data_IF_883766707373
#
_entry.id   IF_883766707373
#
_cell.length_a   1.000
_cell.length_b   1.000
_cell.length_c   1.000
_cell.angle_alpha   90.00
_cell.angle_beta   90.00
_cell.angle_gamma   90.00
#
_symmetry.space_group_name_H-M   'P 1'
#
loop_
_entity.id
_entity.type
_entity.pdbx_description
1 polymer ?
#
# COMPACT_ATOMS: atom_id res chain seq x y z
N UNK A 1 6.69 -29.89 -1.00
CA UNK A 1 6.14 -29.67 -2.33
C UNK A 1 6.75 -28.24 -2.34
N UNK A 2 7.62 -27.81 -3.78
CA UNK A 2 7.60 -26.82 -4.36
C UNK A 2 7.14 -25.98 -5.29
N UNK A 3 5.82 -25.31 -5.25
CA UNK A 3 5.17 -24.81 -6.20
C UNK A 3 5.68 -24.15 -7.00
N UNK A 4 6.08 -24.73 -8.37
CA UNK A 4 5.97 -24.46 -9.13
C UNK A 4 5.78 -22.82 -9.61
N UNK A 5 6.20 -21.56 -10.54
CA UNK A 5 5.51 -20.52 -10.66
C UNK A 5 4.73 -21.17 -11.77
N UNK A 6 3.49 -20.88 -11.81
CA UNK A 6 2.71 -21.43 -13.07
C UNK A 6 3.42 -20.17 -14.39
N UNK A 7 3.17 -20.76 -15.24
CA UNK A 7 3.12 -19.70 -16.87
C UNK A 7 1.88 -18.89 -16.37
N UNK A 8 2.05 -17.48 -16.54
CA UNK A 8 0.26 -16.96 -16.85
C UNK A 8 -0.41 -17.35 -18.06
N UNK A 9 -1.65 -17.51 -17.56
CA UNK A 9 -2.56 -18.02 -18.37
C UNK A 9 -2.88 -17.51 -19.71
N UNK A 10 -3.88 -18.08 -20.67
CA UNK A 10 -4.38 -17.45 -22.00
C UNK A 10 -5.23 -16.91 -21.41
N UNK A 11 -5.82 -16.73 -19.95
CA UNK A 11 -7.29 -15.42 -19.85
C UNK A 11 -6.38 -14.40 -19.13
N UNK A 12 -4.98 -14.60 -18.14
CA UNK A 12 -4.26 -13.75 -17.47
C UNK A 12 -3.97 -13.13 -18.80
N UNK A 13 -2.87 -13.28 -19.63
CA UNK A 13 -3.06 -12.32 -20.84
C UNK A 13 -3.72 -11.73 -21.19
N UNK A 14 -4.93 -12.01 -21.65
CA UNK A 14 -6.47 -11.20 -22.19
C UNK A 14 -6.43 -10.19 -21.23
N UNK A 15 -6.35 -10.54 -19.68
CA UNK A 15 -6.92 -9.68 -18.77
C UNK A 15 -6.02 -8.60 -18.51
N UNK A 16 -4.46 -8.64 -18.82
CA UNK A 16 -3.80 -7.57 -19.05
C UNK A 16 -3.74 -6.73 -20.36
N UNK A 17 -4.26 -7.61 -21.19
CA UNK A 17 -3.79 -6.68 -22.19
C UNK A 17 -5.51 -5.74 -22.67
N UNK A 18 -6.73 -6.37 -21.94
CA UNK A 18 -7.80 -5.07 -21.75
C UNK A 18 -7.59 -4.49 -21.11
N UNK A 19 -6.67 -4.51 -19.52
CA UNK A 19 -6.72 -3.91 -18.63
C UNK A 19 -5.40 -2.48 -19.30
N UNK A 20 -4.50 -2.47 -20.01
CA UNK A 20 -3.73 -1.67 -20.46
C UNK A 20 -4.70 -1.28 -21.22
N UNK A 21 -5.37 -1.54 -22.55
CA UNK A 21 -6.42 -1.17 -22.94
C UNK A 21 -7.26 0.12 -22.14
N UNK A 22 -7.68 -0.34 -21.70
CA UNK A 22 -8.50 0.49 -20.80
C UNK A 22 -7.75 1.84 -20.04
N UNK A 23 -6.44 1.24 -19.28
CA UNK A 23 -5.41 2.64 -18.81
C UNK A 23 -4.90 3.36 -20.30
N UNK A 24 -4.75 2.86 -21.48
CA UNK A 24 -4.42 3.73 -22.27
C UNK A 24 -5.86 4.55 -22.94
N UNK A 25 -6.67 4.49 -22.50
CA UNK A 25 -8.21 5.00 -23.20
C UNK A 25 -8.62 4.60 -24.42
N UNK A 26 -7.96 3.23 -25.06
CA UNK A 26 -8.82 2.81 -25.70
C UNK A 26 -9.79 1.82 -25.40
N UNK A 27 -10.38 1.86 -23.94
CA UNK A 27 -11.64 1.75 -23.95
C UNK A 27 -11.98 2.86 -22.57
N UNK A 28 -12.83 3.13 -23.10
CA UNK A 28 -12.97 4.82 -21.97
C UNK A 28 -14.74 4.00 -21.36
N UNK A 29 -14.14 4.55 -20.02
CA UNK A 29 -15.37 4.71 -18.56
C UNK A 29 -16.83 4.62 -19.51
N UNK A 30 -17.26 3.39 -18.92
CA UNK A 30 -18.78 2.87 -19.13
C UNK A 30 -18.62 2.14 -20.24
N UNK A 31 -18.07 2.26 -20.99
CA UNK A 31 -17.67 1.60 -21.94
C UNK A 31 -17.91 0.14 -22.33
N UNK A 32 -19.13 -0.23 -22.99
CA UNK A 32 -19.73 -1.60 -23.32
C UNK A 32 -18.89 -2.60 -24.24
N UNK A 33 -18.26 -4.04 -23.02
CA UNK A 33 -17.12 -4.49 -23.56
C UNK A 33 -17.49 -5.82 -24.05
N UNK A 34 -17.54 -6.39 -25.64
CA UNK A 34 -17.81 -7.13 -25.98
C UNK A 34 -17.06 -8.12 -26.52
N UNK A 35 -17.56 -9.77 -25.70
CA UNK A 35 -16.70 -11.08 -25.74
C UNK A 35 -16.08 -11.47 -27.46
N UNK A 36 -17.32 -11.21 -28.00
CA UNK A 36 -16.63 -11.91 -29.87
C UNK A 36 -15.88 -10.36 -30.42
N UNK A 37 -16.02 -9.08 -30.17
CA UNK A 37 -15.23 -7.90 -30.50
C UNK A 37 -13.61 -8.21 -29.96
N UNK A 38 -13.86 -8.67 -28.56
CA UNK A 38 -12.45 -8.81 -28.20
C UNK A 38 -11.45 -10.30 -28.39
N UNK A 39 -12.62 -10.89 -28.75
CA UNK A 39 -11.72 -12.01 -29.07
C UNK A 39 -11.61 -11.89 -30.62
N UNK A 40 -11.85 -11.21 -31.56
CA UNK A 40 -11.31 -10.99 -32.82
C UNK A 40 -10.09 -10.33 -32.69
N UNK A 41 -9.88 -9.01 -31.79
CA UNK A 41 -9.29 -7.72 -31.67
C UNK A 41 -7.79 -8.49 -31.05
N UNK A 42 -7.47 -9.72 -30.03
CA UNK A 42 -6.49 -10.09 -29.59
C UNK A 42 -6.13 -11.58 -30.05
N UNK A 43 -7.04 -11.93 -31.18
CA UNK A 43 -7.03 -13.58 -31.85
C UNK A 43 -6.89 -14.52 -31.23
N UNK A 44 -7.78 -14.71 -30.41
CA UNK A 44 -8.26 -15.61 -29.32
C UNK A 44 -9.66 -16.34 -29.51
N UNK A 45 -9.81 -17.63 -28.83
CA UNK A 45 -11.38 -17.76 -28.43
C UNK A 45 -12.37 -17.03 -27.07
N UNK A 46 -13.53 -17.39 -27.29
CA UNK A 46 -14.19 -16.42 -26.42
C UNK A 46 -13.63 -17.11 -25.25
N UNK A 47 -13.60 -18.04 -24.18
CA UNK A 47 -13.24 -18.97 -23.22
C UNK A 47 -12.44 -18.04 -22.35
N UNK A 48 -10.89 -17.62 -23.23
CA UNK A 48 -9.96 -17.08 -22.39
C UNK A 48 -10.68 -15.54 -21.86
N UNK A 49 -11.31 -14.71 -23.29
CA UNK A 49 -12.02 -13.39 -22.86
C UNK A 49 -12.72 -13.57 -21.71
N UNK A 50 -13.63 -14.68 -21.81
CA UNK A 50 -14.79 -14.37 -20.47
C UNK A 50 -14.26 -14.39 -19.40
N UNK A 51 -13.32 -15.50 -19.14
CA UNK A 51 -12.36 -15.36 -17.65
C UNK A 51 -11.73 -14.43 -17.80
N UNK A 52 -10.92 -13.89 -18.30
CA UNK A 52 -10.50 -12.26 -18.42
C UNK A 52 -10.92 -11.41 -17.99
N UNK A 53 -12.23 -11.07 -18.49
CA UNK A 53 -13.50 -10.53 -18.16
C UNK A 53 -14.17 -10.80 -16.44
N UNK A 54 -14.15 -12.06 -16.32
CA UNK A 54 -14.26 -12.63 -14.56
C UNK A 54 -13.11 -12.25 -13.86
N UNK A 55 -11.56 -12.04 -14.33
CA UNK A 55 -10.82 -11.91 -13.58
C UNK A 55 -11.13 -9.96 -13.77
N UNK A 56 -11.30 -9.32 -14.07
CA UNK A 56 -11.06 -8.03 -14.32
C UNK A 56 -12.74 -7.47 -13.28
N UNK A 57 -13.56 -8.08 -13.64
CA UNK A 57 -14.53 -8.04 -12.31
C UNK A 57 -14.56 -8.30 -10.94
N UNK A 58 -13.54 -9.09 -10.83
CA UNK A 58 -12.63 -9.16 -9.57
C UNK A 58 -12.14 -8.12 -8.73
N UNK A 59 -11.45 -7.92 -10.06
CA UNK A 59 -10.43 -6.70 -9.57
C UNK A 59 -11.07 -5.43 -9.45
N UNK A 60 -12.55 -5.10 -9.64
CA UNK A 60 -13.46 -3.70 -10.14
C UNK A 60 -13.03 -3.09 -11.10
N UNK A 61 -12.01 -3.27 -12.29
CA UNK A 61 -11.78 -2.99 -13.49
C UNK A 61 -12.81 -2.72 -14.50
N UNK A 62 -13.83 -3.94 -14.74
CA UNK A 62 -15.26 -4.33 -15.68
C UNK A 62 -16.49 -4.21 -14.81
N UNK A 63 -17.55 -3.49 -14.83
CA UNK A 63 -18.57 -4.46 -13.99
C UNK A 63 -19.33 -5.23 -15.11
N UNK A 64 -19.74 -6.61 -14.40
CA UNK A 64 -19.88 -7.72 -15.16
C UNK A 64 -21.91 -7.57 -14.89
N UNK A 65 -22.98 -7.25 -15.68
CA UNK A 65 -24.41 -7.41 -15.29
C UNK A 65 -24.60 -9.06 -15.81
N UNK A 66 -25.42 -9.87 -15.59
CA UNK A 66 -26.04 -10.76 -15.89
C UNK A 66 -26.71 -10.48 -16.82
N UNK A 67 -26.84 -11.10 -17.98
CA UNK A 67 -28.04 -10.69 -19.20
C UNK A 67 -27.71 -9.40 -19.92
N UNK A 68 -27.15 -8.55 -19.67
CA UNK A 68 -26.14 -7.25 -20.44
C UNK A 68 -25.02 -7.07 -20.72
N UNK A 69 -24.20 -8.50 -20.55
CA UNK A 69 -22.30 -8.12 -20.53
C UNK A 69 -21.77 -7.70 -19.66
N UNK A 70 -20.30 -7.00 -20.16
CA UNK A 70 -20.08 -6.15 -19.31
C UNK A 70 -19.28 -4.93 -19.80
N UNK A 71 -19.06 -3.88 -18.95
CA UNK A 71 -19.10 -2.46 -19.02
C UNK A 71 -17.58 -2.28 -18.46
N UNK A 72 -16.47 -0.91 -18.96
CA UNK A 72 -15.65 -0.69 -18.19
C UNK A 72 -16.08 -0.31 -16.86
N UNK A 73 -15.23 -0.18 -15.80
CA UNK A 73 -15.75 0.78 -14.62
C UNK A 73 -15.68 1.78 -14.51
N UNK A 74 -16.86 2.79 -14.04
CA UNK A 74 -16.23 4.30 -14.08
C UNK A 74 -15.85 4.74 -12.68
N UNK A 75 -14.82 4.17 -12.34
CA UNK A 75 -13.76 4.85 -11.49
C UNK A 75 -13.21 5.67 -11.64
N UNK A 76 -14.04 6.84 -11.13
CA UNK A 76 -14.14 8.44 -10.89
C UNK A 76 -12.90 8.68 -10.89
N UNK A 77 -12.16 10.29 -11.53
CA UNK A 77 -10.70 11.01 -11.39
C UNK A 77 -10.94 10.72 -9.81
N UNK A 78 -11.92 10.79 -9.12
CA UNK A 78 -11.90 10.79 -7.62
C UNK A 78 -11.37 9.61 -6.54
N UNK A 79 -12.59 8.60 -7.19
CA UNK A 79 -12.04 7.26 -6.28
C UNK A 79 -11.03 6.86 -6.68
N UNK A 80 -10.40 6.95 -7.73
CA UNK A 80 -8.75 6.20 -7.88
C UNK A 80 -7.82 7.08 -7.06
N UNK A 81 -7.95 8.60 -7.08
CA UNK A 81 -7.12 9.05 -6.00
C UNK A 81 -7.59 8.75 -4.38
N UNK A 82 -8.22 8.24 -4.30
CA UNK A 82 -9.18 7.86 -2.88
C UNK A 82 -8.37 6.07 -3.06
N UNK A 83 -8.30 5.70 -4.22
CA UNK A 83 -7.23 4.47 -3.89
C UNK A 83 -6.08 4.84 -3.95
N UNK A 84 -5.63 5.13 -4.68
CA UNK A 84 -3.64 5.99 -4.38
C UNK A 84 -3.65 6.21 -3.11
N UNK A 85 -4.42 7.31 -2.09
CA UNK A 85 -4.28 7.51 -1.20
C UNK A 85 -4.34 6.45 0.05
N UNK A 86 -5.12 5.36 -0.03
CA UNK A 86 -5.27 4.23 0.51
C UNK A 86 -3.98 2.81 0.08
N UNK A 87 -3.81 2.99 -0.75
CA UNK A 87 -2.34 2.08 -1.06
C UNK A 87 -1.32 3.11 -0.39
N UNK A 88 -1.15 4.47 -0.28
CA UNK A 88 -0.24 4.80 0.28
C UNK A 88 -0.06 4.85 1.46
N UNK A 89 -1.08 4.53 2.57
CA UNK A 89 -1.16 4.32 3.99
C UNK A 89 -0.75 3.08 4.61
N UNK A 90 -1.42 2.20 3.31
CA UNK A 90 -1.26 0.65 3.56
C UNK A 90 0.66 0.41 3.43
N UNK A 91 0.97 0.97 2.09
CA UNK A 91 1.82 0.36 2.07
C UNK A 91 3.58 1.13 2.75
N UNK A 92 3.49 2.27 3.24
CA UNK A 92 3.75 2.63 4.30
C UNK A 92 3.96 2.75 5.33
N UNK A 93 2.84 1.86 5.83
CA UNK A 93 3.01 0.79 7.67
C UNK A 93 3.36 -0.45 7.24
N UNK A 94 3.68 -1.29 5.69
CA UNK A 94 4.48 -2.03 5.42
C UNK A 94 5.79 -1.55 5.54
N UNK A 95 6.54 -0.91 4.89
CA UNK A 95 7.87 -0.28 4.65
C UNK A 95 8.46 0.05 6.14
N UNK A 96 7.95 0.79 6.84
CA UNK A 96 7.98 0.96 8.25
C UNK A 96 8.21 -0.60 9.28
N UNK A 97 7.06 -1.73 8.82
CA UNK A 97 7.48 -3.23 9.17
C UNK A 97 8.76 -3.70 8.82
N UNK A 98 8.50 -3.77 7.72
CA UNK A 98 9.74 -4.15 6.42
C UNK A 98 10.90 -3.73 7.24
N UNK A 99 11.72 -2.02 7.64
CA UNK A 99 12.68 -1.72 8.02
C UNK A 99 13.02 -2.40 9.45
N UNK A 100 12.43 -2.91 10.40
CA UNK A 100 11.89 -3.67 11.31
C UNK A 100 11.96 -5.49 11.21
N UNK A 101 11.28 -5.51 10.64
CA UNK A 101 11.44 -7.12 10.65
C UNK A 101 11.75 -7.90 9.57
N UNK A 102 12.27 -7.25 8.48
CA UNK A 102 13.35 -8.42 7.38
C UNK A 102 14.64 -8.44 8.28
N UNK A 103 14.77 -9.70 7.68
CA UNK A 103 15.93 -10.51 7.54
C UNK A 103 17.57 -9.76 6.96
N UNK A 104 18.35 -10.09 6.99
CA UNK A 104 19.45 -9.25 6.66
C UNK A 104 19.83 -9.80 5.13
N UNK A 105 19.09 -10.93 4.64
CA UNK A 105 19.06 -11.69 3.53
C UNK A 105 18.02 -10.87 2.80
N UNK A 106 16.63 -10.69 3.44
CA UNK A 106 15.62 -10.10 2.84
C UNK A 106 16.30 -8.87 2.51
N UNK A 107 16.72 -7.80 3.17
CA UNK A 107 17.31 -6.68 3.08
C UNK A 107 18.11 -6.75 1.74
N UNK A 108 19.40 -8.07 1.87
CA UNK A 108 20.71 -7.96 0.81
C UNK A 108 19.39 -8.04 -0.96
N UNK A 109 18.66 -8.65 -0.86
CA UNK A 109 17.39 -8.89 -2.19
C UNK A 109 16.52 -7.41 -2.22
N UNK A 110 16.38 -6.47 -1.47
CA UNK A 110 16.11 -5.39 -1.77
C UNK A 110 16.68 -4.59 -2.37
N UNK A 111 18.52 -4.79 -1.84
CA UNK A 111 18.92 -3.74 -2.34
C UNK A 111 19.60 -4.15 -3.89
N UNK A 112 19.81 -5.57 -3.82
CA UNK A 112 19.53 -6.16 -5.21
C UNK A 112 19.07 -5.57 -6.40
N UNK A 113 17.59 -5.59 -5.77
CA UNK A 113 15.80 -4.85 -6.80
C UNK A 113 16.37 -3.66 -7.05
N UNK A 114 16.52 -2.69 -5.85
CA UNK A 114 17.50 -1.41 -5.92
C UNK A 114 18.65 -1.05 -7.32
N UNK A 115 19.95 -2.04 -7.28
CA UNK A 115 20.72 -2.16 -7.92
C UNK A 115 20.80 -2.22 -9.40
N UNK A 116 19.41 -3.49 -9.74
CA UNK A 116 19.32 -3.22 -11.12
C UNK A 116 18.17 -2.71 -11.51
N UNK A 117 17.59 -1.96 -10.15
CA UNK A 117 16.48 -1.04 -10.97
C UNK A 117 17.38 0.58 -12.13
N UNK A 118 18.79 0.63 -10.82
CA UNK A 118 19.95 1.61 -11.74
C UNK A 118 20.09 1.19 -13.14
N UNK A 119 20.32 0.20 -13.58
CA UNK A 119 20.59 -0.75 -14.55
C UNK A 119 19.87 -0.28 -15.61
N UNK A 120 18.32 -0.33 -15.01
CA UNK A 120 17.32 -0.21 -16.52
C UNK A 120 17.30 1.55 -17.01
N UNK A 121 17.26 2.38 -15.42
CA UNK A 121 17.15 3.66 -15.52
C UNK A 121 18.44 4.27 -16.49
N UNK A 122 19.83 3.59 -16.45
CA UNK A 122 20.87 3.99 -17.03
C UNK A 122 20.58 3.24 -18.57
N UNK A 123 19.85 2.98 -19.44
CA UNK A 123 19.33 2.07 -20.27
C UNK A 123 18.20 2.76 -21.21
N UNK A 124 17.53 3.30 -20.37
CA UNK A 124 16.27 3.60 -20.68
C UNK A 124 14.77 2.57 -20.69
N UNK A 125 15.74 1.47 -20.11
CA UNK A 125 14.41 0.38 -20.21
C UNK A 125 13.64 0.42 -18.88
N UNK A 126 12.60 1.31 -19.68
CA UNK A 126 10.92 1.66 -18.56
C UNK A 126 10.69 0.14 -18.54
N UNK A 127 10.56 -0.53 -19.56
CA UNK A 127 10.18 -2.16 -19.55
C UNK A 127 10.53 -3.11 -18.19
N UNK A 128 11.54 -2.98 -18.45
CA UNK A 128 12.49 -4.00 -17.57
C UNK A 128 12.56 -2.76 -15.80
N UNK A 129 12.77 -1.90 -15.68
CA UNK A 129 12.02 -0.94 -14.78
C UNK A 129 10.81 -0.90 -14.38
N UNK A 130 9.61 -1.23 -14.92
CA UNK A 130 8.46 -1.40 -13.90
C UNK A 130 8.18 -2.89 -13.35
N UNK A 131 8.67 -3.71 -14.53
CA UNK A 131 8.69 -5.12 -14.07
C UNK A 131 9.37 -5.37 -12.44
N UNK A 132 11.08 -4.26 -12.29
CA UNK A 132 11.88 -4.17 -11.02
C UNK A 132 10.86 -3.34 -9.77
N UNK A 133 10.31 -2.27 -10.28
CA UNK A 133 9.39 -2.07 -9.37
C UNK A 133 8.51 -2.54 -8.98
N UNK A 134 7.81 -3.80 -9.31
CA UNK A 134 6.78 -4.43 -9.21
C UNK A 134 7.56 -5.51 -8.03
N UNK A 135 8.66 -5.97 -8.59
CA UNK A 135 9.30 -6.70 -7.82
C UNK A 135 9.89 -5.98 -6.25
N UNK A 136 10.16 -5.03 -6.28
CA UNK A 136 11.04 -3.95 -5.23
C UNK A 136 9.05 -3.57 -3.68
N UNK A 137 8.60 -3.07 -4.91
CA UNK A 137 7.44 -3.06 -4.12
C UNK A 137 6.71 -4.50 -3.18
N UNK A 138 6.73 -5.55 -4.15
CA UNK A 138 6.20 -7.08 -3.59
C UNK A 138 7.23 -7.84 -2.71
N UNK A 139 8.36 -7.20 -2.97
CA UNK A 139 9.37 -7.23 -1.40
C UNK A 139 9.32 -6.56 -0.11
N UNK A 140 8.80 -5.21 -0.37
CA UNK A 140 8.56 -4.51 0.82
C UNK A 140 7.21 -5.05 1.47
N UNK A 141 6.01 -5.66 0.98
CA UNK A 141 4.76 -5.95 1.38
C UNK A 141 5.07 -7.47 2.29
N UNK A 142 5.95 -7.81 1.47
CA UNK A 142 6.33 -9.80 2.19
C UNK A 142 7.31 -9.15 3.19
N UNK A 143 8.23 -8.31 3.10
CA UNK A 143 8.94 -8.25 4.49
C UNK A 143 8.71 -7.54 5.46
N UNK A 144 7.29 -6.81 5.33
CA UNK A 144 6.50 -6.10 6.69
C UNK A 144 6.09 -7.86 7.55
N UNK A 145 6.30 -8.39 6.94
CA UNK A 145 5.87 -10.04 7.59
C UNK A 145 4.42 -9.72 8.37
N UNK A 146 3.47 -9.24 7.53
CA UNK A 146 2.09 -8.71 7.90
C UNK A 146 1.39 -9.14 6.67
N UNK A 147 1.02 -10.64 6.75
CA UNK A 147 0.15 -11.04 5.32
C UNK A 147 -1.26 -10.43 5.42
N UNK A 148 -1.54 -9.82 6.38
CA UNK A 148 -3.12 -8.97 6.58
C UNK A 148 -2.81 -7.63 5.52
N UNK A 149 -1.88 -7.03 6.17
CA UNK A 149 -1.72 -6.07 5.31
C UNK A 149 -1.05 -6.07 3.76
N UNK A 150 0.06 -7.12 3.65
CA UNK A 150 0.40 -7.09 2.01
C UNK A 150 -1.29 -7.61 1.39
N UNK A 151 -2.08 -8.60 1.81
CA UNK A 151 -3.16 -9.01 1.12
C UNK A 151 -3.79 -7.22 1.03
N UNK A 152 -3.87 -6.64 1.74
CA UNK A 152 -4.68 -5.36 1.70
C UNK A 152 -4.22 -4.47 0.52
N UNK A 153 -3.18 -4.39 0.19
CA UNK A 153 -2.35 -3.46 -0.49
C UNK A 153 -2.57 -4.65 -1.86
N UNK A 154 -1.97 -5.86 -1.96
CA UNK A 154 -2.48 -6.53 -3.22
C UNK A 154 -3.75 -6.44 -3.62
N UNK A 155 -4.92 -6.18 -3.13
CA UNK A 155 -6.20 -6.13 -3.68
C UNK A 155 -6.60 -4.33 -3.74
N UNK A 156 -5.90 -3.42 -3.43
CA UNK A 156 -5.71 -2.18 -3.77
C UNK A 156 -5.10 -2.06 -4.71
N UNK A 157 -4.19 -2.69 -5.07
CA UNK A 157 -2.93 -2.79 -6.35
C UNK A 157 -3.54 -3.21 -7.58
N UNK A 158 -4.29 -4.24 -7.56
CA UNK A 158 -5.99 -4.97 -8.24
C UNK A 158 -6.61 -3.86 -9.07
N UNK A 159 -7.20 -3.18 -8.64
CA UNK A 159 -7.67 -2.06 -8.57
C UNK A 159 -7.43 -0.64 -9.87
N UNK A 160 -6.00 -0.07 -9.04
CA UNK A 160 -5.54 0.68 -9.73
C UNK A 160 -4.14 -0.26 -10.57
N UNK A 161 -3.89 -1.49 -11.02
CA UNK A 161 -3.08 -2.36 -12.16
C UNK A 161 -2.77 -1.49 -12.97
N UNK A 162 -3.94 -1.53 -13.90
CA UNK A 162 -3.96 -0.66 -15.12
C UNK A 162 -2.96 0.33 -15.36
N UNK A 163 -3.53 1.48 -14.84
CA UNK A 163 -2.51 2.87 -14.60
C UNK A 163 -1.16 2.81 -14.03
N UNK A 164 -1.13 1.71 -13.11
CA UNK A 164 0.76 1.32 -13.00
C UNK A 164 0.96 0.74 -13.48
N UNK A 165 0.86 0.44 -14.76
CA UNK A 165 1.59 0.02 -16.09
C UNK A 165 1.66 0.63 -17.09
N UNK A 166 0.87 2.32 -17.14
CA UNK A 166 1.14 3.36 -18.24
C UNK A 166 2.34 4.33 -17.48
N UNK A 167 2.62 4.27 -16.50
CA UNK A 167 3.50 5.52 -16.03
C UNK A 167 4.84 5.36 -16.38
N UNK A 168 5.47 4.53 -16.40
CA UNK A 168 6.89 4.61 -16.52
C UNK A 168 7.10 4.42 -18.24
N UNK A 169 6.34 5.20 -18.78
CA UNK A 169 6.36 5.52 -20.59
C UNK A 169 6.63 6.78 -20.57
N UNK A 170 7.29 7.52 -19.62
CA UNK A 170 8.52 8.63 -19.88
C UNK A 170 9.20 8.30 -19.02
N UNK A 171 10.64 8.45 -19.46
CA UNK A 171 12.23 8.59 -18.67
C UNK A 171 11.82 9.66 -17.74
N UNK A 172 11.72 10.73 -17.60
CA UNK A 172 11.29 11.09 -16.09
C UNK A 172 10.99 11.19 -15.33
N UNK A 173 9.76 10.38 -15.32
CA UNK A 173 9.23 9.73 -14.29
C UNK A 173 9.61 8.48 -13.42
N UNK A 174 10.72 7.56 -14.74
CA UNK A 174 11.44 6.56 -14.05
C UNK A 174 12.77 6.71 -13.37
N UNK A 175 13.24 8.11 -13.74
CA UNK A 175 14.29 8.81 -12.89
C UNK A 175 13.63 9.14 -11.30
N UNK A 176 12.90 9.94 -11.23
CA UNK A 176 12.08 10.29 -10.15
C UNK A 176 11.68 9.40 -9.56
N UNK A 177 11.29 8.29 -9.98
CA UNK A 177 10.59 7.07 -8.98
C UNK A 177 11.71 6.22 -8.36
N UNK A 178 12.64 6.41 -9.06
CA UNK A 178 14.00 5.75 -8.81
C UNK A 178 14.84 6.54 -7.35
N UNK A 179 14.78 7.97 -7.48
CA UNK A 179 15.03 8.46 -6.11
C UNK A 179 14.08 8.59 -5.40
N UNK A 180 12.53 8.34 -5.52
CA UNK A 180 11.78 8.10 -4.60
C UNK A 180 12.11 6.63 -4.02
N UNK A 181 12.04 5.80 -4.67
CA UNK A 181 12.95 4.46 -4.08
C UNK A 181 14.35 4.25 -3.37
N UNK A 182 15.27 5.12 -3.69
CA UNK A 182 16.61 5.51 -3.15
C UNK A 182 15.91 5.86 -1.28
N UNK A 183 15.45 6.36 -0.83
CA UNK A 183 15.01 6.94 0.28
C UNK A 183 14.47 5.85 0.70
N UNK A 184 12.89 4.79 0.34
CA UNK A 184 12.89 3.79 0.93
C UNK A 184 14.05 2.97 1.49
N UNK A 185 14.60 2.31 0.13
CA UNK A 185 15.51 1.40 0.58
C UNK A 185 16.74 1.92 1.37
N UNK A 186 17.10 2.92 1.64
CA UNK A 186 17.89 3.37 2.60
C UNK A 186 17.44 3.17 4.34
N UNK A 187 16.36 3.68 4.07
CA UNK A 187 15.69 3.67 5.56
C UNK A 187 15.37 2.73 6.10
N UNK A 188 15.21 1.43 5.04
CA UNK A 188 14.82 0.03 5.37
C UNK A 188 15.75 -1.00 5.62
N UNK A 189 17.15 -0.13 4.68
CA UNK A 189 18.57 -0.63 5.34
C UNK A 189 18.87 -0.45 6.52
N UNK A 190 18.97 0.84 7.00
CA UNK A 190 19.29 1.66 8.11
C UNK A 190 18.38 1.25 9.12
N UNK A 191 17.55 0.57 9.15
CA UNK A 191 16.05 -0.26 10.12
C UNK A 191 15.33 1.10 10.68
N UNK A 192 15.59 2.80 9.93
CA UNK A 192 14.41 3.60 10.32
C UNK A 192 13.09 3.25 10.00
N UNK A 193 12.22 2.82 10.84
CA UNK A 193 10.78 2.50 10.38
C UNK A 193 9.81 3.81 10.37
N UNK A 194 10.55 4.89 10.86
CA UNK A 194 9.97 6.58 10.52
C UNK A 194 10.31 6.45 9.66
N UNK A 195 11.62 6.58 8.47
CA UNK A 195 12.14 7.13 7.53
C UNK A 195 11.85 6.38 6.52
N UNK A 196 11.23 5.08 6.72
CA UNK A 196 10.94 4.09 6.06
C UNK A 196 9.54 4.64 5.33
N UNK A 197 8.77 4.74 6.16
CA UNK A 197 6.97 4.98 6.12
C UNK A 197 7.07 6.49 5.92
N UNK A 198 7.71 7.52 6.28
CA UNK A 198 8.00 8.76 5.58
C UNK A 198 7.81 8.81 4.14
N UNK A 199 8.99 8.61 3.89
CA UNK A 199 9.00 8.43 1.87
C UNK A 199 8.60 7.01 1.41
N UNK A 200 7.78 6.07 2.25
CA UNK A 200 6.84 5.49 1.58
C UNK A 200 5.46 6.29 0.51
N UNK A 201 5.14 7.23 1.83
CA UNK A 201 3.76 7.70 1.65
C UNK A 201 4.56 8.95 1.14
N UNK A 202 5.35 9.82 0.95
CA UNK A 202 5.46 10.57 -0.40
C UNK A 202 6.02 9.89 -1.70
N UNK A 203 6.51 8.81 -2.37
CA UNK A 203 6.45 7.94 -3.39
C UNK A 203 5.27 7.57 -4.02
N UNK A 204 3.78 7.62 -3.05
CA UNK A 204 3.22 7.31 -3.49
C UNK A 204 1.73 8.23 -3.37
N UNK A 205 1.71 9.08 -2.75
CA UNK A 205 0.86 9.77 -2.48
C UNK A 205 1.62 11.58 -3.26
N UNK A 206 2.16 11.89 -4.38
CA UNK A 206 2.69 12.73 -4.76
C UNK A 206 2.46 14.32 -4.69
N UNK A 207 3.39 15.21 -3.92
CA UNK A 207 2.73 16.82 -2.97
C UNK A 207 2.87 17.31 -4.01
N UNK A 208 1.39 17.38 -5.60
CA UNK A 208 1.47 18.88 -6.23
C UNK A 208 2.35 18.67 -7.98
N UNK A 209 3.58 18.71 -7.98
CA UNK A 209 4.53 18.34 -8.91
C UNK A 209 4.48 17.07 -9.77
N UNK A 210 4.85 16.13 -9.19
CA UNK A 210 5.26 14.97 -9.72
C UNK A 210 4.15 14.49 -10.13
N UNK A 211 3.13 14.49 -10.50
CA UNK A 211 1.73 13.77 -10.26
C UNK A 211 1.70 13.80 -11.96
N UNK A 212 1.86 14.78 -12.23
CA UNK A 212 1.47 14.91 -14.06
C UNK A 212 2.51 13.85 -14.67
N UNK A 213 3.59 13.33 -14.18
CA UNK A 213 5.02 12.42 -15.16
C UNK A 213 4.25 11.52 -14.20
N UNK A 214 2.83 11.17 -13.40
CA UNK A 214 2.60 9.66 -12.76
C UNK A 214 1.94 8.99 -13.87
N UNK A 215 0.80 9.77 -15.34
CA UNK A 215 0.54 9.31 -16.23
C UNK A 215 -1.01 9.15 -15.80
N UNK A 216 -1.59 9.24 -14.73
CA UNK A 216 -3.00 9.91 -14.19
C UNK A 216 -3.40 11.04 -14.98
N UNK A 217 -4.67 10.31 -15.01
CA UNK A 217 -5.90 11.74 -15.65
C UNK A 217 -5.24 13.02 -14.74
N UNK A 218 -5.25 14.10 -15.17
CA UNK A 218 -5.17 15.41 -14.00
C UNK A 218 -6.10 15.55 -13.28
N UNK A 219 -7.72 15.04 -13.37
CA UNK A 219 -8.52 15.33 -12.13
C UNK A 219 -8.28 14.50 -10.99
N UNK A 220 -7.96 13.17 -11.55
CA UNK A 220 -7.07 12.05 -10.22
C UNK A 220 -5.86 13.34 -8.91
N UNK A 221 -5.24 13.31 -9.85
CA UNK A 221 -4.23 14.45 -9.05
C UNK A 221 -5.15 15.17 -8.26
N UNK A 222 -5.63 16.02 -8.73
CA UNK A 222 -6.77 17.19 -8.20
C UNK A 222 -7.65 16.49 -6.81
N UNK A 223 -7.66 15.61 -6.86
CA UNK A 223 -8.26 14.78 -5.84
C UNK A 223 -7.88 14.13 -4.51
N UNK A 224 -6.57 13.63 -5.18
CA UNK A 224 -5.54 12.87 -4.42
C UNK A 224 -4.95 13.72 -3.53
N UNK A 225 -4.41 14.94 -4.16
CA UNK A 225 -3.98 16.30 -3.64
C UNK A 225 -4.88 16.74 -2.23
N UNK A 226 -6.15 16.74 -2.92
CA UNK A 226 -7.85 17.61 -2.11
C UNK A 226 -7.31 16.47 -0.48
N UNK A 227 -7.31 15.02 -0.55
CA UNK A 227 -7.49 14.01 0.66
C UNK A 227 -6.24 14.21 1.25
N UNK A 228 -4.89 14.60 0.05
CA UNK A 228 -3.25 14.61 1.16
C UNK A 228 -3.08 16.16 1.80
N UNK A 229 -4.06 17.00 1.91
CA UNK A 229 -4.37 17.89 2.58
C UNK A 229 -4.05 18.04 4.03
N UNK A 230 -3.06 18.28 5.24
CA UNK A 230 -3.29 18.18 6.11
C UNK A 230 -4.31 18.42 7.12
N UNK A 231 -4.42 17.37 7.64
CA UNK A 231 -6.12 17.30 8.59
C UNK A 231 -5.43 18.37 9.59
N UNK A 232 -6.11 19.22 9.28
CA UNK A 232 -6.17 20.53 10.70
C UNK A 232 -5.70 20.33 11.80
N UNK A 233 -4.67 20.16 12.50
CA UNK A 233 -5.00 19.98 14.06
C UNK A 233 -6.09 20.99 14.41
N UNK A 234 -7.05 20.85 14.90
CA UNK A 234 -7.90 21.63 15.62
C UNK A 234 -7.87 21.79 16.91
N UNK A 235 -7.48 23.02 17.09
CA UNK A 235 -6.39 23.76 18.17
C UNK A 235 -6.80 22.19 19.49
N UNK A 236 -6.16 21.47 19.89
CA UNK A 236 -6.33 20.51 21.29
C UNK A 236 -6.95 21.81 21.97
N UNK A 237 -7.55 21.92 22.92
CA UNK A 237 -7.75 22.99 24.26
C UNK A 237 -6.84 22.51 25.57
N UNK A 238 -5.84 23.38 25.33
CA UNK A 238 -5.24 23.13 26.76
C UNK A 238 -5.57 23.51 28.09
N UNK A 239 -6.56 22.52 28.15
CA UNK A 239 -7.09 22.68 29.69
C UNK A 239 -6.30 21.66 30.79
N UNK A 240 -4.82 21.34 30.47
CA UNK A 240 -4.15 20.57 31.23
C UNK A 240 -2.74 21.39 32.10
N UNK A 241 -2.57 22.70 31.57
CA UNK A 241 -1.38 22.84 31.75
C UNK A 241 -1.78 24.20 32.41
N UNK A 242 -2.65 24.56 33.24
CA UNK A 242 -3.20 24.95 34.55
C UNK A 242 -3.00 24.97 35.77
N UNK A 243 -2.23 24.19 36.52
CA UNK A 243 -2.12 23.71 38.10
C UNK A 243 -0.84 23.65 38.48
N UNK A 244 0.18 24.62 38.41
CA UNK A 244 1.79 24.47 39.20
C UNK A 244 1.80 25.75 39.59
N UNK A 245 2.16 26.14 40.80
CA UNK A 245 2.76 27.70 41.14
C UNK A 245 1.21 28.61 41.71
N UNK A 246 0.84 29.54 42.57
CA UNK A 246 1.85 29.10 43.48
C UNK A 246 0.17 30.13 44.83
N UNK A 247 0.75 30.48 45.81
CA UNK A 247 1.40 30.18 47.00
C UNK A 247 0.86 30.50 48.38
N UNK A 248 1.02 30.67 49.57
CA UNK A 248 2.33 30.81 49.95
C UNK A 248 2.78 29.92 51.23
N UNK A 249 3.56 29.84 51.81
CA UNK A 249 4.17 29.76 53.20
C UNK A 249 3.40 30.30 54.44
N UNK A 250 2.89 29.15 55.60
CA UNK A 250 3.26 29.80 56.93
C UNK A 250 3.17 28.93 57.76
N UNK A 251 3.91 29.06 59.04
CA UNK A 251 4.66 28.47 60.19
C UNK A 251 3.80 28.19 60.83
N UNK A 252 3.93 26.39 61.96
CA UNK A 252 4.77 26.26 63.17
C UNK A 252 4.31 25.12 63.67
N UNK A 253 4.81 24.51 64.69
CA UNK A 253 5.07 23.65 65.84
C UNK A 253 4.60 21.65 65.43
N UNK A 254 5.36 21.19 65.62
CA UNK A 254 6.04 20.29 66.70
C UNK A 254 5.11 19.35 67.03
N UNK A 255 5.26 18.29 66.73
CA UNK A 255 4.81 16.90 68.22
C UNK A 255 5.30 16.01 67.34
N UNK A 256 5.26 14.52 68.40
CA UNK A 256 6.01 13.26 68.06
C UNK A 256 4.66 11.99 68.02
N UNK A 257 5.87 11.09 67.90
CA UNK A 257 4.48 9.74 67.52
C UNK A 257 4.83 8.90 68.71
N UNK A 258 3.99 7.43 68.51
CA UNK A 258 3.61 6.19 67.90
C UNK A 258 2.34 5.70 68.38
N UNK A 259 2.13 4.62 67.45
CA UNK A 259 1.57 3.07 67.86
C UNK A 259 1.68 2.39 66.48
N UNK A 260 2.17 1.03 66.08
CA UNK A 260 1.98 -0.32 66.69
C UNK A 260 0.90 -1.01 66.98
N UNK A 261 0.66 -1.66 65.49
CA UNK A 261 -0.05 -3.06 65.27
C UNK A 261 -0.01 -4.24 64.63
N UNK A 262 0.30 -5.21 65.18
CA UNK A 262 0.37 -6.70 64.81
C UNK A 262 -0.64 -6.97 64.56
N UNK A 263 -1.02 -8.51 63.74
CA UNK A 263 -0.06 -9.06 63.33
C UNK A 263 -0.57 -10.37 62.54
N UNK A 264 0.21 -11.29 61.61
CA UNK A 264 -0.34 -12.27 61.41
C UNK A 264 -0.63 -12.56 59.76
N UNK A 265 -0.63 -13.79 58.51
CA UNK A 265 0.03 -14.69 58.74
C UNK A 265 -0.99 -15.91 58.72
N UNK A 266 -1.56 -16.91 57.68
CA UNK A 266 -1.13 -16.93 56.59
C UNK A 266 -1.97 -17.56 55.56
N UNK A 267 -1.36 -18.51 54.48
CA UNK A 267 -2.67 -18.97 53.35
C UNK A 267 -3.03 -20.89 53.48
N UNK A 268 -3.81 -20.76 52.21
CA UNK A 268 -4.04 -22.50 51.15
C UNK A 268 -4.93 -22.24 50.76
N UNK A 269 -5.30 -22.75 49.73
CA UNK A 269 -4.86 -23.58 48.40
C UNK A 269 -6.09 -24.52 47.07
N UNK A 270 -5.44 -23.82 46.31
CA UNK A 270 -6.33 -24.20 44.79
C UNK A 270 -6.93 -25.55 44.63
N UNK A 271 -8.29 -25.10 43.71
CA UNK A 271 -9.03 -26.52 43.53
C UNK A 271 -8.54 -27.30 41.64
N UNK A 272 -8.64 -28.16 42.00
CA UNK A 272 -8.20 -28.83 40.60
C UNK A 272 -8.93 -30.34 40.12
N UNK A 273 -9.40 -30.27 39.17
CA UNK A 273 -10.21 -31.19 38.60
C UNK A 273 -11.06 -31.28 37.44
N UNK A 274 -11.48 -31.79 36.02
CA UNK A 274 -10.65 -32.79 35.52
C UNK A 274 -11.08 -34.18 36.08
N UNK A 275 -11.73 -35.45 35.57
CA UNK A 275 -11.59 -35.91 34.17
C UNK A 275 -12.88 -36.53 33.66
N UNK A 276 -13.42 -36.43 32.40
CA UNK A 276 -13.35 -38.00 31.63
C UNK A 276 -14.84 -38.35 31.72
N UNK A 277 -15.09 -39.45 30.53
CA UNK A 277 -14.67 -39.98 29.49
C UNK A 277 -15.07 -38.30 28.17
#
# INVERSE_FOLDING_TARGET
>A
MQSNPSRPSRADAVARRIADDIALGHFVPGERIDEHSLAARYGVSRTPVREAIKQLAASGLVHHQPNRGSTVAELSAEELGQVFEAIGEIEAACARHAAVRMTDAERTALADLHARARAAVAADDGATYADLNLQLHAALLAGAHNPVLARTAEALHAQVAAWRRTQFRQPERMAESFAEHAEIVEAVLARDAIGAHRAMRAHLVPAHGSAEHAGLPAAVIATAQAAAAPVSESPATDASRARVASAPNADTAKAAPPATGTATVRPRTPNRARSAP
#
